data_IF_068187267270
#
_entry.id   IF_068187267270
#
_cell.length_a   1.000
_cell.length_b   1.000
_cell.length_c   1.000
_cell.angle_alpha   90.00
_cell.angle_beta   90.00
_cell.angle_gamma   90.00
#
_symmetry.space_group_name_H-M   'P 1'
#
loop_
_entity.id
_entity.type
_entity.pdbx_description
1 polymer ?
#
# COMPACT_ATOMS: atom_id res chain seq x y z
N UNK A 1 -9.57 22.51 -21.22
CA UNK A 1 -10.53 23.29 -21.09
C UNK A 1 -10.93 24.48 -19.94
N UNK A 2 -11.33 25.99 -19.76
CA UNK A 2 -11.15 26.75 -19.12
C UNK A 2 -11.40 26.43 -17.39
N UNK A 3 -12.02 25.34 -17.05
CA UNK A 3 -12.36 25.06 -15.54
C UNK A 3 -10.89 24.58 -15.78
N UNK A 4 -10.36 23.77 -16.06
CA UNK A 4 -9.04 23.02 -15.85
C UNK A 4 -7.34 23.80 -15.78
N UNK A 5 -7.57 24.83 -16.28
CA UNK A 5 -6.61 26.57 -16.14
C UNK A 5 -6.66 26.87 -15.10
N UNK A 6 -8.00 27.38 -14.25
CA UNK A 6 -8.57 27.76 -13.05
C UNK A 6 -7.61 26.95 -11.94
N UNK A 7 -8.38 25.58 -12.14
CA UNK A 7 -7.64 24.78 -11.21
C UNK A 7 -5.93 24.43 -10.86
N UNK A 8 -5.67 24.73 -12.17
CA UNK A 8 -4.38 24.25 -12.14
C UNK A 8 -3.21 25.69 -12.34
N UNK A 9 -4.33 26.82 -12.33
CA UNK A 9 -3.06 28.22 -11.14
C UNK A 9 -3.70 28.06 -9.76
N UNK A 10 -5.07 27.88 -9.32
CA UNK A 10 -4.86 27.48 -8.10
C UNK A 10 -4.38 26.81 -7.43
N UNK A 11 -3.85 25.82 -8.16
CA UNK A 11 -2.89 24.76 -7.53
C UNK A 11 -1.19 24.93 -7.55
N UNK A 12 -0.94 25.72 -8.58
CA UNK A 12 0.35 26.18 -8.68
C UNK A 12 0.84 27.78 -7.70
N UNK A 13 -0.15 28.40 -7.33
CA UNK A 13 -0.23 29.50 -6.36
C UNK A 13 -0.17 28.84 -4.90
N UNK A 14 -0.68 27.50 -4.89
CA UNK A 14 -0.95 27.17 -3.64
C UNK A 14 0.51 26.29 -3.18
N UNK A 15 1.30 25.93 -4.21
CA UNK A 15 2.47 24.74 -4.27
C UNK A 15 3.76 25.90 -3.97
N UNK A 16 3.52 27.03 -4.41
CA UNK A 16 3.97 28.28 -4.87
C UNK A 16 4.35 28.65 -2.71
N UNK A 17 2.78 28.81 -2.51
CA UNK A 17 3.10 29.00 -1.25
C UNK A 17 3.51 28.29 -0.13
N UNK A 18 3.04 27.30 -0.55
CA UNK A 18 3.63 25.80 0.84
C UNK A 18 5.37 26.23 0.50
N UNK A 19 5.78 26.55 -0.58
CA UNK A 19 7.07 25.93 -1.04
C UNK A 19 7.92 27.48 0.00
N UNK A 20 7.64 28.46 -0.66
CA UNK A 20 7.72 29.25 0.25
C UNK A 20 7.82 29.58 1.72
N UNK A 21 6.52 29.26 2.22
CA UNK A 21 6.80 29.58 3.81
C UNK A 21 7.17 28.02 4.52
N UNK A 22 8.11 26.93 3.78
CA UNK A 22 8.49 25.85 4.41
C UNK A 22 10.05 26.55 4.70
N UNK A 23 10.11 26.10 5.81
CA UNK A 23 11.48 26.35 6.78
C UNK A 23 13.29 26.11 5.94
N UNK A 24 12.69 24.57 5.41
CA UNK A 24 13.46 24.04 4.43
C UNK A 24 13.02 23.61 2.98
N UNK A 25 13.13 24.79 2.05
CA UNK A 25 12.43 24.83 0.89
C UNK A 25 12.97 23.63 -0.07
N UNK A 26 14.38 22.67 -0.30
CA UNK A 26 15.09 21.39 -0.81
C UNK A 26 14.16 20.24 -0.50
N UNK A 27 14.00 20.33 1.39
CA UNK A 27 13.31 19.09 1.88
C UNK A 27 11.55 18.85 1.92
N UNK A 28 11.19 19.74 1.45
CA UNK A 28 9.91 20.06 0.83
C UNK A 28 9.34 19.58 -0.30
N UNK A 29 10.17 19.90 -1.03
CA UNK A 29 10.26 19.44 -2.87
C UNK A 29 10.41 18.31 -2.87
N UNK A 30 10.99 17.52 -1.90
CA UNK A 30 11.74 15.88 -1.99
C UNK A 30 10.66 15.40 -0.74
N UNK A 31 9.89 16.25 -0.68
CA UNK A 31 8.92 15.48 0.52
C UNK A 31 7.83 14.58 -0.36
N UNK A 32 7.17 13.62 0.21
CA UNK A 32 6.03 13.19 -0.27
C UNK A 32 5.15 13.95 -0.91
N UNK A 33 4.25 15.00 0.31
CA UNK A 33 3.56 15.99 -0.42
C UNK A 33 4.02 16.91 -1.19
N UNK A 34 4.98 17.46 -1.48
CA UNK A 34 6.10 18.16 -2.64
C UNK A 34 5.72 17.77 -3.67
N UNK A 35 6.38 16.49 -3.76
CA UNK A 35 6.30 15.74 -5.02
C UNK A 35 4.69 15.23 -5.22
N UNK A 36 3.50 14.87 -4.33
CA UNK A 36 2.37 14.69 -5.18
C UNK A 36 1.83 15.86 -5.34
N UNK A 37 2.25 17.53 -5.18
CA UNK A 37 1.73 18.86 -5.53
C UNK A 37 2.27 19.25 -7.12
N UNK A 38 3.56 18.76 -7.22
CA UNK A 38 4.61 18.87 -8.64
C UNK A 38 3.62 17.55 -9.21
N UNK A 39 4.07 16.79 -9.20
CA UNK A 39 2.97 15.66 -10.02
C UNK A 39 1.87 15.92 -10.69
N UNK A 40 1.12 16.75 -9.48
CA UNK A 40 -0.43 17.05 -9.82
C UNK A 40 -0.41 18.58 -10.90
N UNK A 41 0.32 19.28 -11.07
CA UNK A 41 0.04 20.55 -11.84
C UNK A 41 1.37 20.04 -12.44
N UNK A 42 2.32 19.39 -13.01
CA UNK A 42 3.15 19.25 -14.06
C UNK A 42 2.47 18.99 -15.68
N UNK A 43 1.71 17.81 -15.55
CA UNK A 43 0.95 17.36 -16.60
C UNK A 43 0.52 18.50 -17.37
N UNK A 44 -0.12 19.79 -16.87
CA UNK A 44 -0.65 20.79 -17.70
C UNK A 44 0.64 21.60 -18.00
N UNK A 45 1.37 21.61 -17.88
CA UNK A 45 2.57 22.76 -18.18
C UNK A 45 3.76 21.56 -19.21
N UNK A 46 3.59 20.24 -18.89
CA UNK A 46 4.15 19.73 -19.86
C UNK A 46 3.84 19.17 -21.52
N UNK A 47 2.17 19.68 -21.83
CA UNK A 47 1.19 19.57 -22.53
C UNK A 47 1.75 20.91 -23.29
N UNK A 48 1.86 22.30 -22.71
CA UNK A 48 2.04 23.53 -22.87
C UNK A 48 3.78 23.48 -23.49
N UNK A 49 4.28 22.84 -22.91
CA UNK A 49 6.27 22.91 -23.26
C UNK A 49 6.61 22.53 -24.41
N UNK A 50 5.82 20.89 -24.63
CA UNK A 50 6.00 20.32 -25.62
C UNK A 50 4.88 19.77 -26.12
N UNK A 51 4.66 20.57 -27.24
CA UNK A 51 3.80 20.25 -28.14
C UNK A 51 3.58 18.93 -29.21
N UNK A 52 4.93 18.59 -29.75
CA UNK A 52 5.60 17.27 -30.15
C UNK A 52 5.31 15.97 -29.62
N UNK A 53 5.22 16.26 -28.12
CA UNK A 53 5.03 14.94 -27.32
C UNK A 53 3.90 14.59 -27.26
N UNK A 54 2.68 15.21 -28.12
CA UNK A 54 1.40 14.92 -28.31
C UNK A 54 1.17 13.49 -29.65
N UNK A 55 2.45 13.60 -30.02
CA UNK A 55 2.51 12.36 -31.31
C UNK A 55 2.93 11.34 -30.65
N UNK A 56 3.65 11.11 -29.51
CA UNK A 56 4.65 9.57 -28.81
C UNK A 56 3.97 9.58 -27.87
N UNK A 57 3.41 10.20 -27.01
CA UNK A 57 2.55 9.63 -25.92
C UNK A 57 0.98 9.89 -26.01
N UNK A 58 0.41 8.77 -26.00
CA UNK A 58 -0.95 9.72 -25.96
C UNK A 58 -1.44 10.37 -24.90
N UNK A 59 -1.94 11.91 -25.59
CA UNK A 59 -2.21 12.84 -24.57
C UNK A 59 -3.57 11.92 -23.60
N UNK A 60 -3.82 11.02 -23.44
CA UNK A 60 -5.19 10.86 -22.45
C UNK A 60 -4.67 10.15 -21.70
N UNK A 61 -3.19 9.46 -21.39
CA UNK A 61 -2.19 9.66 -20.87
C UNK A 61 -2.02 10.25 -19.71
N UNK A 62 -1.45 11.62 -19.82
CA UNK A 62 -1.48 12.32 -19.59
C UNK A 62 -2.54 12.93 -18.59
N UNK A 63 -3.95 12.76 -19.09
CA UNK A 63 -5.09 13.29 -18.86
C UNK A 63 -4.89 12.41 -17.15
N UNK A 64 -4.93 10.97 -17.04
CA UNK A 64 -4.88 10.03 -16.41
C UNK A 64 -4.63 10.87 -15.12
N UNK A 65 -3.11 11.32 -14.90
CA UNK A 65 -1.88 11.35 -14.37
C UNK A 65 -2.78 12.75 -13.19
N UNK A 66 -3.65 13.00 -13.75
CA UNK A 66 -4.43 14.23 -13.24
C UNK A 66 -5.19 13.72 -11.74
N UNK A 67 -5.74 12.24 -11.86
CA UNK A 67 -6.27 11.56 -10.54
C UNK A 67 -5.38 11.91 -9.64
N UNK A 68 -3.99 11.79 -9.81
CA UNK A 68 -3.23 11.99 -8.17
C UNK A 68 -3.96 13.53 -7.69
N UNK A 69 -4.35 14.32 -7.93
CA UNK A 69 -4.97 15.72 -7.66
C UNK A 69 -5.67 15.04 -6.33
N UNK A 70 -6.56 14.01 -6.36
CA UNK A 70 -7.38 13.53 -5.09
C UNK A 70 -6.41 13.12 -3.86
N UNK A 71 -5.03 12.88 -4.27
CA UNK A 71 -4.04 13.33 -3.11
C UNK A 71 -3.61 14.22 -2.21
N UNK A 72 -4.22 15.39 -2.91
CA UNK A 72 -3.96 16.28 -1.96
C UNK A 72 -5.05 16.53 -1.04
N UNK A 73 -6.13 15.67 -0.79
CA UNK A 73 -6.79 15.50 0.44
C UNK A 73 -5.77 15.53 1.85
N UNK A 74 -5.57 16.51 2.46
CA UNK A 74 -4.28 16.36 3.14
C UNK A 74 -4.81 15.57 4.53
N UNK A 75 -6.26 15.44 4.91
CA UNK A 75 -7.09 14.99 5.59
C UNK A 75 -5.98 13.73 6.32
N UNK A 76 -6.29 13.05 4.79
CA UNK A 76 -5.81 11.50 4.67
C UNK A 76 -4.41 11.29 4.39
N UNK A 77 -3.45 12.14 4.31
CA UNK A 77 -2.15 11.65 4.19
C UNK A 77 -1.23 11.27 5.57
N UNK A 78 -1.47 11.64 6.19
CA UNK A 78 -1.71 10.98 7.92
C UNK A 78 -1.14 9.79 7.80
N UNK A 79 -2.44 9.58 7.65
CA UNK A 79 -2.96 7.96 7.17
C UNK A 79 -2.55 7.13 6.41
N UNK A 80 -2.00 7.58 5.31
CA UNK A 80 -1.10 7.16 4.45
C UNK A 80 0.42 6.95 4.74
N UNK A 81 1.01 7.68 5.55
CA UNK A 81 1.97 7.72 6.29
C UNK A 81 2.00 6.61 7.28
N UNK A 82 1.26 6.60 7.95
CA UNK A 82 1.28 5.55 8.44
C UNK A 82 0.88 4.19 8.11
N UNK A 83 0.32 3.80 7.12
CA UNK A 83 -0.10 2.45 6.32
C UNK A 83 1.72 2.00 5.78
N UNK A 84 1.98 3.30 5.30
CA UNK A 84 3.59 3.42 4.59
C UNK A 84 4.89 3.07 5.52
N UNK A 85 4.51 3.10 6.56
CA UNK A 85 5.38 2.56 8.11
C UNK A 85 5.00 1.42 8.49
N UNK A 86 3.44 0.74 8.59
CA UNK A 86 3.61 -0.63 8.52
C UNK A 86 4.24 -1.27 7.48
N UNK A 87 3.88 -1.22 6.30
CA UNK A 87 4.22 -2.13 5.74
C UNK A 87 5.80 -1.62 5.12
N UNK A 88 6.42 -0.88 5.84
CA UNK A 88 7.66 -1.18 5.04
C UNK A 88 8.42 -2.13 6.72
N UNK A 89 8.27 -1.65 7.70
CA UNK A 89 8.28 -2.50 9.32
C UNK A 89 8.28 -3.88 8.47
N UNK A 90 6.43 -4.60 7.92
CA UNK A 90 6.65 -5.88 7.84
C UNK A 90 7.09 -6.16 6.41
N UNK A 91 8.35 -5.17 5.55
CA UNK A 91 8.47 -5.98 4.24
C UNK A 91 8.78 -6.71 3.90
N UNK A 92 9.93 -7.56 5.33
CA UNK A 92 10.73 -8.80 5.34
C UNK A 92 9.84 -9.67 5.46
N UNK A 93 9.05 -9.82 6.15
CA UNK A 93 7.31 -10.79 6.03
C UNK A 93 7.29 -11.00 5.35
N UNK A 94 6.57 -9.87 4.46
CA UNK A 94 5.65 -9.56 3.54
C UNK A 94 6.30 -10.55 2.08
N UNK A 95 7.75 -10.05 1.91
CA UNK A 95 8.58 -10.50 1.16
C UNK A 95 9.14 -11.92 0.83
N UNK A 96 9.09 -12.93 2.24
CA UNK A 96 9.49 -13.93 2.62
C UNK A 96 7.90 -14.93 2.13
N UNK A 97 6.94 -14.47 2.50
CA UNK A 97 5.44 -14.98 1.99
C UNK A 97 5.25 -15.07 0.78
N UNK A 98 5.34 -13.74 0.21
CA UNK A 98 5.31 -13.59 -1.47
C UNK A 98 6.01 -15.00 -2.40
N UNK A 99 7.27 -14.79 -1.87
CA UNK A 99 8.62 -15.57 -2.56
C UNK A 99 7.90 -17.16 -2.06
N UNK A 100 7.42 -17.34 -0.86
CA UNK A 100 6.67 -19.26 -0.40
C UNK A 100 5.61 -19.01 -1.71
N UNK A 101 4.73 -18.00 -2.12
CA UNK A 101 3.36 -18.17 -2.83
C UNK A 101 3.73 -18.39 -3.92
N UNK A 102 4.57 -17.67 -4.60
CA UNK A 102 5.51 -17.79 -5.92
C UNK A 102 6.33 -18.83 -6.29
N UNK A 103 6.74 -19.56 -5.47
CA UNK A 103 7.18 -20.97 -5.73
C UNK A 103 6.20 -21.96 -5.56
N UNK A 104 5.25 -21.84 -4.72
CA UNK A 104 3.72 -23.02 -4.86
C UNK A 104 3.05 -22.60 -6.26
N UNK A 105 3.00 -21.02 -6.97
CA UNK A 105 2.21 -21.07 -8.09
C UNK A 105 3.31 -21.84 -9.16
N UNK A 106 4.42 -21.44 -8.83
CA UNK A 106 5.34 -22.17 -9.90
C UNK A 106 5.55 -23.42 -10.22
N UNK A 107 5.49 -23.99 -9.08
CA UNK A 107 5.32 -26.10 -9.20
C UNK A 107 4.33 -26.51 -9.50
N UNK A 108 2.70 -25.43 -8.97
CA UNK A 108 1.46 -26.09 -9.22
C UNK A 108 1.13 -25.53 -10.65
N UNK A 109 1.48 -24.28 -11.58
CA UNK A 109 1.47 -24.26 -12.82
C UNK A 109 2.34 -25.26 -13.40
N UNK A 110 3.15 -25.84 -13.41
CA UNK A 110 4.01 -26.59 -13.99
C UNK A 110 4.00 -28.25 -14.44
N UNK A 111 2.92 -28.32 -13.11
CA UNK A 111 2.42 -29.90 -12.33
C UNK A 111 1.26 -29.50 -13.59
N UNK A 112 0.72 -28.95 -13.43
CA UNK A 112 -0.83 -28.14 -14.68
C UNK A 112 -0.71 -28.35 -15.68
N UNK A 113 0.48 -28.08 -16.03
CA UNK A 113 1.29 -27.99 -17.67
C UNK A 113 1.63 -29.22 -17.90
N UNK A 114 2.21 -30.26 -17.31
CA UNK A 114 2.04 -31.85 -17.47
C UNK A 114 0.84 -32.44 -17.74
N UNK A 115 0.16 -32.56 -16.78
CA UNK A 115 -1.35 -33.37 -16.31
C UNK A 115 -2.25 -32.93 -17.21
N UNK A 116 -2.38 -31.27 -17.77
CA UNK A 116 -3.44 -31.16 -18.70
C UNK A 116 -3.28 -31.35 -20.28
N UNK A 117 -1.78 -30.34 -20.02
CA UNK A 117 -0.97 -30.36 -21.77
C UNK A 117 -1.72 -29.55 -22.81
N UNK A 118 -1.37 -29.39 -24.13
CA UNK A 118 -1.48 -27.83 -24.81
C UNK A 118 -3.04 -28.66 -25.35
N UNK A 119 -3.74 -29.42 -25.06
CA UNK A 119 -4.98 -29.72 -25.52
C UNK A 119 -6.23 -29.61 -24.86
N UNK A 120 -5.45 -29.08 -23.75
CA UNK A 120 -6.90 -28.33 -22.79
C UNK A 120 -6.69 -26.96 -22.48
N UNK A 121 -5.63 -26.57 -23.82
CA UNK A 121 -5.40 -25.04 -22.79
C UNK A 121 -4.25 -25.09 -22.55
N UNK A 122 -3.38 -25.42 -21.55
CA UNK A 122 -2.19 -25.19 -20.99
C UNK A 122 -1.02 -25.40 -22.18
N UNK A 123 -1.07 -24.33 -22.52
CA UNK A 123 -0.20 -24.45 -23.84
C UNK A 123 1.22 -24.33 -24.06
N UNK A 124 1.50 -23.83 -22.78
CA UNK A 124 2.97 -23.52 -22.46
C UNK A 124 3.19 -23.25 -20.56
N UNK A 125 4.54 -23.65 -20.16
CA UNK A 125 4.49 -23.14 -19.02
C UNK A 125 4.28 -21.64 -18.56
N UNK A 126 4.58 -20.60 -18.98
CA UNK A 126 4.58 -19.42 -18.92
C UNK A 126 2.50 -19.37 -18.71
N UNK A 127 2.13 -19.81 -20.27
CA UNK A 127 0.28 -19.81 -19.32
C UNK A 127 -0.22 -20.30 -18.78
N UNK A 128 0.40 -21.61 -18.17
CA UNK A 128 -0.04 -22.67 -16.91
C UNK A 128 0.41 -21.90 -15.38
N UNK A 129 1.51 -21.17 -15.42
CA UNK A 129 1.72 -19.94 -14.49
C UNK A 129 0.41 -19.07 -14.10
N UNK A 130 0.17 -18.12 -15.13
CA UNK A 130 -0.65 -17.46 -14.94
C UNK A 130 -1.84 -17.70 -14.59
N UNK A 131 -2.11 -19.19 -15.39
CA UNK A 131 -3.87 -19.61 -14.98
C UNK A 131 -3.20 -19.70 -13.04
N UNK A 132 -2.52 -20.67 -12.82
CA UNK A 132 -1.88 -20.58 -11.57
C UNK A 132 -2.01 -19.52 -10.70
N UNK A 133 -1.56 -18.05 -11.15
CA UNK A 133 -2.23 -17.18 -10.39
C UNK A 133 -2.93 -16.31 -10.17
N UNK A 134 -3.78 -16.79 -11.25
CA UNK A 134 -5.24 -16.38 -11.22
C UNK A 134 -5.92 -17.40 -10.52
N UNK A 135 -5.81 -18.64 -10.38
CA UNK A 135 -6.71 -19.45 -9.33
C UNK A 135 -6.22 -18.78 -8.18
N UNK A 136 -4.91 -18.85 -7.57
CA UNK A 136 -4.68 -18.90 -6.17
C UNK A 136 -4.59 -17.41 -5.99
N UNK A 137 -5.07 -16.65 -6.74
CA UNK A 137 -5.44 -15.08 -5.96
C UNK A 137 -7.23 -14.91 -6.29
N UNK A 138 -7.16 -15.62 -6.47
CA UNK A 138 -9.20 -16.05 -6.40
C UNK A 138 -9.87 -15.17 -7.51
N UNK A 139 -8.95 -14.55 -8.49
CA UNK A 139 -9.50 -13.93 -9.78
C UNK A 139 -10.65 -14.81 -10.51
N UNK A 140 -9.96 -15.89 -11.18
CA UNK A 140 -10.29 -17.04 -11.85
C UNK A 140 -10.92 -16.66 -13.25
N UNK A 141 -10.16 -15.87 -14.30
CA UNK A 141 -10.76 -15.68 -15.18
C UNK A 141 -11.60 -16.47 -16.01
N UNK A 142 -11.04 -17.68 -15.86
CA UNK A 142 -12.26 -18.94 -16.82
C UNK A 142 -11.84 -19.01 -18.04
N UNK A 143 -10.55 -18.56 -18.67
CA UNK A 143 -10.41 -18.48 -20.01
C UNK A 143 -9.55 -19.99 -20.25
N UNK A 144 -9.18 -20.61 -19.10
CA UNK A 144 -8.35 -21.72 -19.44
C UNK A 144 -8.71 -22.44 -17.86
N UNK A 145 -9.31 -23.40 -17.87
CA UNK A 145 -9.57 -24.53 -16.96
C UNK A 145 -9.34 -25.95 -17.34
N UNK A 146 -9.19 -26.57 -16.32
CA UNK A 146 -8.85 -28.03 -15.81
C UNK A 146 -9.56 -28.79 -16.46
N UNK A 147 -9.78 -30.13 -17.75
CA UNK A 147 -10.73 -30.48 -18.30
C UNK A 147 -10.47 -32.01 -17.30
N UNK A 148 -9.25 -32.57 -17.08
CA UNK A 148 -8.97 -33.76 -16.32
C UNK A 148 -9.47 -34.00 -15.05
N UNK A 149 -9.94 -35.09 -14.67
CA UNK A 149 -10.07 -35.58 -12.99
C UNK A 149 -8.95 -35.01 -12.31
N UNK A 150 -8.10 -35.16 -12.71
CA UNK A 150 -6.93 -34.75 -11.53
C UNK A 150 -6.35 -33.74 -11.29
N UNK A 151 -6.78 -32.88 -12.67
CA UNK A 151 -6.04 -31.79 -12.70
C UNK A 151 -7.59 -30.84 -12.31
N UNK A 152 -8.72 -31.28 -12.36
CA UNK A 152 -9.32 -30.60 -11.18
C UNK A 152 -9.52 -30.69 -9.49
N UNK A 153 -8.75 -31.84 -9.36
CA UNK A 153 -8.79 -32.52 -7.71
C UNK A 153 -7.86 -31.48 -7.56
N UNK A 154 -6.39 -31.31 -8.31
CA UNK A 154 -5.57 -30.59 -7.88
C UNK A 154 -5.84 -28.58 -7.61
N UNK A 155 -6.69 -28.62 -8.85
CA UNK A 155 -7.33 -27.20 -8.79
C UNK A 155 -8.10 -26.80 -7.27
N UNK A 156 -8.87 -28.00 -7.03
CA UNK A 156 -9.64 -28.02 -5.71
C UNK A 156 -8.81 -27.35 -4.56
N UNK A 157 -7.73 -27.98 -4.55
CA UNK A 157 -6.98 -28.10 -3.18
C UNK A 157 -6.27 -26.62 -3.23
N UNK A 158 -6.08 -25.87 -4.73
CA UNK A 158 -4.88 -25.01 -4.55
C UNK A 158 -6.15 -23.47 -4.33
N UNK A 159 -7.28 -23.66 -4.81
CA UNK A 159 -8.26 -23.05 -4.45
C UNK A 159 -8.63 -22.87 -3.10
N UNK A 160 -8.78 -23.69 -2.13
CA UNK A 160 -8.56 -23.81 -1.12
C UNK A 160 -7.30 -23.00 0.00
N UNK A 161 -6.03 -23.36 -0.89
CA UNK A 161 -4.79 -22.57 -0.47
C UNK A 161 -4.80 -21.26 -0.78
N UNK A 162 -5.55 -20.56 -1.87
CA UNK A 162 -5.70 -19.34 -2.60
C UNK A 162 -6.56 -18.67 -1.32
N UNK A 163 -7.87 -18.89 -0.83
CA UNK A 163 -8.69 -18.39 0.32
C UNK A 163 -7.60 -18.25 1.34
N UNK A 164 -6.86 -19.08 2.22
CA UNK A 164 -5.96 -18.72 3.02
C UNK A 164 -4.41 -17.95 2.53
N UNK A 165 -4.30 -17.63 1.71
CA UNK A 165 -3.19 -16.83 0.84
C UNK A 165 -3.48 -15.49 1.38
N UNK A 166 -4.96 -14.85 1.23
CA UNK A 166 -5.16 -13.86 0.95
C UNK A 166 -5.12 -12.83 2.60
N UNK A 167 -5.29 -14.42 3.74
CA UNK A 167 -5.31 -13.93 5.12
C UNK A 167 -3.83 -13.55 5.74
N UNK A 168 -2.97 -14.07 5.44
CA UNK A 168 -1.52 -13.80 5.70
C UNK A 168 -0.92 -12.04 5.75
N UNK A 169 -1.02 -11.86 4.42
CA UNK A 169 -0.46 -10.28 4.25
C UNK A 169 -1.58 -9.50 5.29
N UNK A 170 -3.05 -9.76 5.39
CA UNK A 170 -3.86 -9.12 5.72
C UNK A 170 -3.40 -8.83 7.58
N UNK A 171 -3.46 -9.93 7.81
CA UNK A 171 -2.92 -10.70 9.45
C UNK A 171 -1.12 -9.55 9.84
N UNK A 172 -0.53 -9.98 8.71
CA UNK A 172 0.91 -9.39 9.16
C UNK A 172 0.78 -7.49 8.89
N UNK A 173 -0.10 -6.84 8.50
CA UNK A 173 -0.51 -5.50 8.06
C UNK A 173 -1.21 -5.08 9.34
N UNK A 174 -2.50 -5.89 9.80
CA UNK A 174 -3.41 -5.69 10.61
C UNK A 174 -1.92 -5.64 12.32
N UNK A 175 -1.18 -7.10 12.15
CA UNK A 175 -0.92 -6.90 13.54
C UNK A 175 0.32 -5.72 13.73
N UNK A 176 0.41 -5.25 12.76
CA UNK A 176 1.77 -4.01 13.02
C UNK A 176 1.38 -2.97 13.00
N UNK A 177 -0.05 -2.65 12.19
CA UNK A 177 -1.09 -1.44 12.51
C UNK A 177 -1.46 -1.18 14.10
N UNK A 178 -1.63 -2.69 14.51
CA UNK A 178 -1.99 -2.50 16.02
C UNK A 178 -0.97 -2.54 16.76
N UNK A 179 0.17 -2.87 16.60
CA UNK A 179 1.31 -2.80 17.49
C UNK A 179 2.04 -1.34 17.39
N UNK A 180 1.50 -0.56 16.39
CA UNK A 180 2.37 0.71 16.08
C UNK A 180 1.18 1.88 16.94
N UNK A 181 0.74 1.15 17.36
CA UNK A 181 -0.76 2.37 18.08
C UNK A 181 0.07 2.98 19.01
N UNK A 182 0.41 4.33 19.39
CA UNK A 182 1.30 4.66 20.40
C UNK A 182 0.31 4.41 21.56
N UNK A 183 1.07 4.18 22.85
CA UNK A 183 0.42 4.15 23.84
C UNK A 183 -0.23 4.84 24.33
N UNK A 184 -1.73 5.60 24.86
CA UNK A 184 -1.84 6.39 25.10
C UNK A 184 -1.09 6.64 26.65
N UNK A 185 -0.72 8.02 26.82
CA UNK A 185 0.31 8.30 27.40
C UNK A 185 -0.35 9.32 28.08
N UNK A 186 -0.72 9.34 29.06
CA UNK A 186 -1.63 10.18 30.26
C UNK A 186 -1.08 11.18 30.92
N UNK A 187 -1.54 11.93 31.40
CA UNK A 187 -1.12 13.18 32.51
C UNK A 187 -0.63 12.85 33.61
N UNK A 188 -0.81 11.46 34.07
CA UNK A 188 -0.41 11.28 35.06
C UNK A 188 0.97 11.55 35.83
N UNK A 189 0.89 11.95 36.72
CA UNK A 189 2.68 12.62 37.16
C UNK A 189 2.79 11.81 38.55
N UNK A 190 4.07 11.22 38.34
CA UNK A 190 4.19 10.34 40.02
C UNK A 190 4.86 11.83 41.11
N UNK A 191 3.87 11.17 41.99
CA UNK A 191 3.88 12.13 43.59
C UNK A 191 5.83 11.79 44.04
N UNK A 192 6.45 10.91 43.74
CA UNK A 192 7.58 10.94 43.83
C UNK A 192 9.08 11.43 43.31
N UNK A 193 9.13 11.37 41.87
CA UNK A 193 9.93 12.12 41.46
C UNK A 193 9.26 13.06 40.10
N UNK A 194 8.06 13.03 40.31
CA UNK A 194 7.65 14.46 39.63
C UNK A 194 7.89 14.00 37.91
N UNK A 195 7.91 12.60 37.41
CA UNK A 195 8.25 12.68 36.08
C UNK A 195 6.52 11.74 35.62
N UNK A 196 6.36 12.56 34.62
CA UNK A 196 4.77 12.94 33.86
C UNK A 196 5.63 11.82 32.53
N UNK A 197 3.73 11.57 31.99
CA UNK A 197 3.83 10.41 30.58
C UNK A 197 3.91 9.00 31.02
N UNK A 198 2.86 8.60 31.91
CA UNK A 198 3.33 7.07 32.40
C UNK A 198 1.41 6.94 31.59
N UNK A 199 1.57 5.37 30.67
CA UNK A 199 0.69 4.72 30.49
C UNK A 199 -0.81 4.41 30.70
N UNK A 200 -1.90 4.48 30.69
CA UNK A 200 -3.30 4.71 31.11
C UNK A 200 -3.04 3.09 32.29
N UNK A 201 -2.54 2.23 31.28
CA UNK A 201 -1.75 0.81 32.02
C UNK A 201 -1.03 0.44 33.67
N UNK A 202 -0.21 1.79 33.37
CA UNK A 202 0.90 1.67 34.38
C UNK A 202 0.43 1.69 35.90
N UNK A 203 1.20 0.84 36.58
CA UNK A 203 0.39 0.63 38.03
C UNK A 203 1.62 1.57 38.67
N UNK A 204 3.13 1.28 38.23
CA UNK A 204 4.40 1.80 39.10
C UNK A 204 4.86 2.83 38.23
N UNK A 205 5.57 3.44 38.72
CA UNK A 205 6.34 4.69 37.94
C UNK A 205 7.60 3.92 37.10
N UNK A 206 7.91 4.48 35.89
CA UNK A 206 8.63 3.76 34.88
C UNK A 206 9.76 4.21 35.44
N UNK A 207 10.03 5.30 36.28
CA UNK A 207 11.79 5.93 36.38
C UNK A 207 12.16 5.26 38.01
N UNK A 208 10.78 5.62 38.98
CA UNK A 208 11.47 5.36 40.29
C UNK A 208 10.65 4.25 41.43
N UNK A 209 9.80 3.55 40.02
CA UNK A 209 9.20 2.09 40.80
C UNK A 209 8.32 2.73 41.82
N UNK A 210 7.92 4.24 42.29
CA UNK A 210 6.46 4.12 43.07
C UNK A 210 5.45 3.47 42.24
N UNK A 211 4.53 3.81 43.34
CA UNK A 211 3.04 2.94 42.69
C UNK A 211 2.27 4.45 42.21
N UNK A 212 1.63 4.47 40.85
CA UNK A 212 1.28 5.91 40.51
C UNK A 212 -0.42 5.95 41.14
N UNK A 213 -1.29 6.92 41.02
CA UNK A 213 -2.26 7.61 41.04
C UNK A 213 -3.19 6.30 40.12
N UNK A 214 -4.15 5.95 40.82
CA UNK A 214 -4.97 5.04 40.03
C UNK A 214 -5.75 6.49 38.73
N UNK A 215 -5.62 5.39 37.84
CA UNK A 215 -6.25 6.37 36.65
C UNK A 215 -7.85 6.53 36.37
N UNK A 216 -8.27 7.71 36.66
CA UNK A 216 -9.63 7.95 36.68
C UNK A 216 -10.23 8.47 35.28
N UNK A 217 -10.80 7.52 34.75
CA UNK A 217 -11.64 8.39 32.97
C UNK A 217 -12.52 9.12 33.46
N UNK A 218 -12.37 10.58 33.13
CA UNK A 218 -13.42 11.51 32.84
C UNK A 218 -14.31 11.52 31.70
#
# INVERSE_FOLDING_TARGET
TVLEWIFTIIFSLEYIARVYCAQNRMQYIKSFYGIIDLVAILPTYLAMLFPELHALIDVRVLRLIRIFRIFKLTEYVTEYVHLGAALAASRRKIFVFLSAVLMIVMVLGTLMYVIEGPANGFTSIPTSIYWAISTMTTVGFGDITPKTDLGRFITSIMMLMGWGTLAVPTGIVTAELASSRPEQITTRTCKECMSEGHAATDQYCRHCGAKLPDYVHD
#
